data_IF_059444059043
#
_entry.id   IF_059444059043
#
_cell.length_a   1.000
_cell.length_b   1.000
_cell.length_c   1.000
_cell.angle_alpha   90.00
_cell.angle_beta   90.00
_cell.angle_gamma   90.00
#
_symmetry.space_group_name_H-M   'P 1'
#
loop_
_entity.id
_entity.type
_entity.pdbx_description
1 polymer ?
#
# COMPACT_ATOMS: atom_id res chain seq x y z
N UNK A 1 6.00 -3.35 10.44
CA UNK A 1 5.26 -4.65 9.29
C UNK A 1 5.75 -4.70 8.30
N UNK A 2 6.58 -5.41 7.59
CA UNK A 2 7.22 -5.08 6.28
C UNK A 2 7.09 -4.00 5.07
N UNK A 3 7.91 -2.92 4.84
CA UNK A 3 7.71 -2.23 3.85
C UNK A 3 7.66 -3.08 2.65
N UNK A 4 7.33 -2.80 1.69
CA UNK A 4 7.51 -3.79 0.05
C UNK A 4 8.34 -2.53 -0.55
N UNK A 5 9.45 -3.41 -0.93
CA UNK A 5 10.51 -2.67 -1.87
C UNK A 5 10.20 -2.88 -3.75
N UNK A 6 9.83 -2.45 -4.61
CA UNK A 6 9.75 -2.70 -5.99
C UNK A 6 10.52 -1.21 -6.61
N UNK A 7 11.66 -1.43 -7.58
CA UNK A 7 12.00 -0.63 -8.76
C UNK A 7 12.46 0.42 -8.02
N UNK A 8 12.85 0.71 -6.90
CA UNK A 8 13.07 2.13 -6.04
C UNK A 8 12.00 2.57 -5.29
N UNK A 9 11.08 2.21 -5.33
CA UNK A 9 9.85 2.40 -4.68
C UNK A 9 9.50 1.71 -3.49
N UNK A 10 9.07 2.53 -2.54
CA UNK A 10 8.90 1.44 -0.86
C UNK A 10 7.40 2.01 -0.76
N UNK A 11 6.77 0.83 -0.32
CA UNK A 11 5.36 0.76 -0.34
C UNK A 11 4.92 -0.17 1.14
N UNK A 12 4.35 1.05 2.32
CA UNK A 12 4.58 0.99 3.33
C UNK A 12 2.88 1.20 3.83
N UNK A 13 2.30 -0.16 3.79
CA UNK A 13 0.91 -0.23 4.27
C UNK A 13 0.60 -0.38 5.59
N UNK A 14 0.56 1.00 6.13
CA UNK A 14 -0.90 1.15 7.43
C UNK A 14 -2.41 0.38 7.11
N UNK A 15 -2.56 0.22 8.41
CA UNK A 15 -4.29 0.17 8.32
C UNK A 15 -4.40 -0.20 9.86
N UNK A 16 -6.46 0.43 10.46
CA UNK A 16 -6.74 0.39 11.90
C UNK A 16 -7.59 -0.82 11.17
N UNK A 17 -7.58 -1.49 11.91
CA UNK A 17 -8.47 -2.76 12.85
C UNK A 17 -10.21 -2.26 13.41
N UNK A 18 -9.74 -1.12 13.84
CA UNK A 18 -10.54 -0.53 14.56
C UNK A 18 -11.96 0.27 13.47
N UNK A 19 -11.08 0.94 12.18
CA UNK A 19 -11.72 1.69 11.75
C UNK A 19 -12.39 1.36 10.31
N UNK A 20 -11.41 0.09 10.29
CA UNK A 20 -11.67 -0.64 9.16
C UNK A 20 -11.67 -0.14 7.85
N UNK A 21 -10.27 0.43 8.17
CA UNK A 21 -9.47 1.37 7.13
C UNK A 21 -7.81 1.30 7.05
N UNK A 22 -7.20 1.18 6.01
CA UNK A 22 -6.34 1.58 5.83
C UNK A 22 -5.52 2.68 4.49
N UNK A 23 -4.25 2.82 4.59
CA UNK A 23 -3.36 3.41 3.16
C UNK A 23 -1.66 2.75 3.33
N UNK A 24 -2.05 2.65 1.90
CA UNK A 24 -0.36 2.57 1.63
C UNK A 24 0.65 4.06 1.13
N UNK A 25 1.44 3.97 2.19
CA UNK A 25 2.31 5.15 1.93
C UNK A 25 3.51 4.72 0.39
N UNK A 26 3.42 5.08 -0.31
CA UNK A 26 4.36 5.46 -1.28
C UNK A 26 5.51 5.99 -1.06
N UNK A 27 6.76 5.61 -1.22
CA UNK A 27 7.84 6.37 -1.46
C UNK A 27 8.67 6.09 -2.57
N UNK A 28 9.15 7.39 -2.77
CA UNK A 28 10.67 7.16 -3.76
C UNK A 28 11.51 7.92 -3.77
N UNK A 29 12.65 7.20 -3.74
CA UNK A 29 13.98 7.70 -3.20
C UNK A 29 13.95 8.23 -2.15
N UNK A 30 13.66 7.96 -1.51
CA UNK A 30 12.83 8.64 0.42
C UNK A 30 12.20 9.80 0.20
N UNK A 31 11.69 10.42 -1.32
CA UNK A 31 10.21 11.64 -1.13
C UNK A 31 9.31 10.43 -1.13
N UNK A 32 8.23 10.99 -0.30
CA UNK A 32 6.84 10.92 -0.12
C UNK A 32 6.23 11.01 -1.85
N UNK A 33 5.64 9.82 -2.14
CA UNK A 33 4.91 10.25 -3.49
C UNK A 33 3.18 10.32 -3.46
N UNK A 34 2.88 9.25 -2.89
CA UNK A 34 1.30 9.03 -2.86
C UNK A 34 1.18 8.47 -1.86
N UNK A 35 -0.34 8.36 -1.14
CA UNK A 35 -0.77 8.02 -0.41
C UNK A 35 -1.88 6.93 -0.84
N UNK A 36 -1.91 5.69 -1.14
CA UNK A 36 -3.12 4.65 -1.35
C UNK A 36 -4.29 4.60 -0.19
N UNK A 37 -5.17 5.41 -0.01
CA UNK A 37 -6.44 5.15 0.94
C UNK A 37 -7.39 4.21 0.19
N UNK A 38 -7.36 2.83 1.48
CA UNK A 38 -8.64 1.78 1.09
C UNK A 38 -8.80 1.05 1.95
N UNK A 39 -10.26 0.76 2.41
CA UNK A 39 -11.44 0.20 3.36
C UNK A 39 -11.28 -1.87 2.76
N UNK A 40 -11.40 -1.87 4.29
CA UNK A 40 -11.23 -3.31 4.16
C UNK A 40 -12.27 -3.65 5.18
N UNK A 41 -12.49 -4.81 5.06
CA UNK A 41 -13.95 -5.89 5.47
C UNK A 41 -13.48 -6.28 6.70
N UNK A 42 -13.60 -6.61 7.80
CA UNK A 42 -13.27 -8.07 9.20
C UNK A 42 -12.19 -7.60 10.04
N UNK A 43 -11.48 -8.53 10.27
CA UNK A 43 -10.56 -8.46 11.54
C UNK A 43 -9.27 -7.47 10.94
N UNK A 44 -8.44 -7.90 9.93
CA UNK A 44 -7.62 -7.48 9.12
C UNK A 44 -7.38 -7.26 7.60
N UNK A 45 -6.93 -6.49 6.95
CA UNK A 45 -7.10 -6.37 5.49
C UNK A 45 -6.27 -7.22 4.94
N UNK A 46 -6.47 -8.40 3.78
CA UNK A 46 -6.27 -9.47 3.31
C UNK A 46 -4.73 -9.02 2.53
N UNK A 47 -3.70 -9.89 2.69
CA UNK A 47 -2.13 -9.33 1.97
C UNK A 47 -2.30 -9.17 0.10
N UNK A 48 -3.07 -10.25 0.37
CA UNK A 48 -3.81 -9.99 -1.22
C UNK A 48 -4.36 -8.91 -1.57
N UNK A 49 -5.28 -7.93 -1.10
CA UNK A 49 -5.64 -7.03 -1.40
C UNK A 49 -4.53 -5.83 -1.47
N UNK A 50 -3.44 -5.72 -0.64
CA UNK A 50 -2.90 -4.94 0.01
C UNK A 50 -1.76 -5.19 -1.36
N UNK A 51 -1.52 -6.29 -2.22
CA UNK A 51 -0.42 -6.86 -3.19
C UNK A 51 -1.05 -6.51 -4.33
N UNK A 52 -2.27 -6.29 -4.42
CA UNK A 52 -3.07 -6.38 -5.43
C UNK A 52 -3.31 -5.14 -6.02
N UNK A 53 -2.90 -3.98 -4.70
CA UNK A 53 -3.10 -2.85 -4.85
C UNK A 53 -1.85 -1.89 -5.24
N UNK A 54 -1.02 -2.51 -4.91
CA UNK A 54 0.65 -2.08 -4.83
C UNK A 54 0.75 -2.46 -6.67
N UNK A 55 0.14 -4.17 -7.04
CA UNK A 55 0.51 -3.99 -8.13
C UNK A 55 -0.01 -3.37 -9.50
N UNK A 56 -1.54 -3.27 -9.27
CA UNK A 56 -2.40 -2.13 -10.12
C UNK A 56 -1.45 -0.82 -10.01
N UNK A 57 -1.04 -0.51 -8.51
CA UNK A 57 -0.25 1.41 -8.79
C UNK A 57 0.94 0.83 -9.80
N UNK A 58 1.32 0.03 -9.96
CA UNK A 58 2.62 -0.54 -10.52
C UNK A 58 2.55 -0.88 -11.96
N UNK A 59 1.69 -1.30 -12.16
CA UNK A 59 0.75 -1.03 -13.73
C UNK A 59 0.68 0.12 -14.41
N UNK A 60 -0.15 1.01 -13.32
CA UNK A 60 -0.55 2.33 -13.98
C UNK A 60 0.51 3.29 -14.07
N UNK A 61 1.58 2.75 -13.26
CA UNK A 61 2.89 3.91 -13.92
C UNK A 61 3.66 3.29 -14.25
N UNK A 62 3.55 2.52 -14.82
CA UNK A 62 4.73 1.27 -15.98
C UNK A 62 5.90 1.22 -15.34
N UNK A 63 5.76 0.78 -14.04
CA UNK A 63 7.01 0.44 -12.90
C UNK A 63 7.41 -0.84 -13.28
#
# INVERSE_FOLDING_TARGET
MGAIERNGYVFEPEYSVIEQNGAIHVYHDGEFIEELKFSFLGNYPKMDQIEGLIDAYCEEKGI
#
